data_IF_441934465199
#
_entry.id   IF_441934465199
#
_cell.length_a   1.000
_cell.length_b   1.000
_cell.length_c   1.000
_cell.angle_alpha   90.00
_cell.angle_beta   90.00
_cell.angle_gamma   90.00
#
_symmetry.space_group_name_H-M   'P 1'
#
loop_
_entity.id
_entity.type
_entity.pdbx_description
1 polymer ?
#
# COMPACT_ATOMS: atom_id res chain seq x y z
N UNK A 1 -1.92 39.46 6.67
CA UNK A 1 -0.58 38.84 5.32
C UNK A 1 -1.97 38.78 4.20
N UNK A 2 -2.29 38.80 2.91
CA UNK A 2 -2.55 38.28 1.84
C UNK A 2 -2.73 36.51 1.20
N UNK A 3 -4.11 35.94 2.22
CA UNK A 3 -4.22 34.85 2.04
C UNK A 3 -3.71 34.17 0.43
N UNK A 4 -3.41 34.67 -0.45
CA UNK A 4 -3.10 33.95 -1.70
C UNK A 4 -1.72 34.17 -1.63
N UNK A 5 -1.01 34.91 -0.91
CA UNK A 5 0.72 35.18 -0.96
C UNK A 5 1.27 34.13 -0.02
N UNK A 6 -0.05 33.49 0.93
CA UNK A 6 0.51 32.72 1.59
C UNK A 6 0.57 31.57 1.01
N UNK A 7 -0.61 30.94 0.16
CA UNK A 7 -1.04 29.80 -0.21
C UNK A 7 0.34 29.76 -1.13
N UNK A 8 0.55 30.60 -2.26
CA UNK A 8 1.85 30.59 -3.23
C UNK A 8 2.93 29.74 -2.24
N UNK A 9 3.30 30.71 -1.36
CA UNK A 9 4.33 30.43 -0.41
C UNK A 9 4.48 28.98 -0.10
N UNK A 10 3.72 28.49 0.71
CA UNK A 10 3.57 27.23 0.93
C UNK A 10 3.69 26.53 -0.62
N UNK A 11 3.24 26.82 -1.65
CA UNK A 11 3.19 25.74 -2.71
C UNK A 11 4.47 25.83 -3.38
N UNK A 12 4.99 26.81 -3.32
CA UNK A 12 6.38 26.71 -3.29
C UNK A 12 7.66 25.97 -2.61
N UNK A 13 7.50 26.06 -0.93
CA UNK A 13 8.01 25.06 -0.49
C UNK A 13 8.02 23.95 -0.43
N UNK A 14 6.49 23.21 -0.96
CA UNK A 14 6.41 21.80 -0.94
C UNK A 14 7.02 21.34 -2.36
N UNK A 15 6.94 22.23 -3.45
CA UNK A 15 7.88 21.93 -4.58
C UNK A 15 9.42 21.61 -4.06
N UNK A 16 9.67 22.53 -2.93
CA UNK A 16 10.98 22.10 -2.56
C UNK A 16 11.29 20.86 -2.14
N UNK A 17 10.54 20.27 -1.76
CA UNK A 17 11.00 18.59 -1.28
C UNK A 17 10.77 17.31 -2.11
N UNK A 18 12.43 16.70 -1.89
CA UNK A 18 13.11 15.88 -2.62
C UNK A 18 12.22 14.24 -2.03
N UNK A 19 12.60 13.57 -3.21
CA UNK A 19 12.30 12.49 -2.94
C UNK A 19 13.07 11.38 -2.21
N UNK A 20 14.47 12.02 -1.90
CA UNK A 20 15.52 11.27 -1.52
C UNK A 20 15.72 11.30 -0.02
N UNK A 21 16.36 10.25 0.57
CA UNK A 21 16.15 9.76 1.95
C UNK A 21 17.45 10.92 2.73
N UNK A 22 18.29 11.30 1.84
CA UNK A 22 19.92 11.84 2.19
C UNK A 22 19.85 13.17 2.66
N UNK A 23 18.17 13.71 2.41
CA UNK A 23 17.83 15.01 2.77
C UNK A 23 16.29 15.61 2.93
N UNK A 24 16.35 14.91 4.44
CA UNK A 24 15.24 15.01 5.12
C UNK A 24 14.75 16.36 4.96
N UNK A 25 13.52 16.46 5.07
CA UNK A 25 12.74 17.93 5.60
C UNK A 25 13.35 18.38 6.60
N UNK A 26 13.22 19.97 6.52
CA UNK A 26 13.55 20.28 8.05
C UNK A 26 12.57 20.61 8.89
N UNK A 27 12.53 20.31 10.04
CA UNK A 27 11.52 20.28 11.52
C UNK A 27 10.66 21.66 10.81
N UNK A 28 11.07 22.61 11.15
CA UNK A 28 10.29 23.84 10.95
C UNK A 28 9.59 23.65 9.81
N UNK A 29 9.85 23.16 8.78
CA UNK A 29 8.94 23.10 7.36
C UNK A 29 7.62 21.98 8.12
N UNK A 30 8.11 20.82 8.51
CA UNK A 30 6.89 19.91 8.46
C UNK A 30 6.03 20.41 9.61
N UNK A 31 6.22 21.12 10.97
CA UNK A 31 5.40 22.05 12.06
C UNK A 31 4.65 22.81 11.32
N UNK A 32 5.18 23.57 9.74
CA UNK A 32 4.17 24.37 9.39
C UNK A 32 3.47 23.57 8.27
N UNK A 33 3.95 22.83 7.74
CA UNK A 33 3.14 21.44 7.32
C UNK A 33 1.81 20.61 7.96
N UNK A 34 2.37 20.49 9.25
CA UNK A 34 1.28 19.89 9.73
C UNK A 34 0.49 21.08 10.41
N UNK A 35 0.57 22.07 10.77
CA UNK A 35 -0.19 22.85 11.31
C UNK A 35 -1.47 23.81 10.27
N UNK A 36 -1.03 23.12 9.06
CA UNK A 36 -1.75 23.96 7.95
C UNK A 36 -2.64 22.69 7.29
N UNK A 37 -2.77 21.48 7.77
CA UNK A 37 -3.43 20.53 7.51
C UNK A 37 -4.76 20.49 8.36
N UNK A 38 -4.65 20.92 9.20
CA UNK A 38 -6.36 21.55 9.61
C UNK A 38 -6.95 22.72 9.39
N UNK A 39 -6.54 23.14 8.46
CA UNK A 39 -7.02 24.56 8.12
C UNK A 39 -8.34 24.28 6.94
N UNK A 40 -9.14 25.38 7.45
CA UNK A 40 -10.43 25.01 6.17
C UNK A 40 -10.02 25.80 5.29
N UNK A 41 -8.79 25.90 4.37
CA UNK A 41 -8.63 26.04 3.01
C UNK A 41 -8.31 24.70 2.35
N UNK A 42 -9.14 23.91 1.69
CA UNK A 42 -9.29 22.89 0.94
C UNK A 42 -7.55 23.11 0.50
N UNK A 43 -7.78 23.98 -0.77
CA UNK A 43 -6.25 24.17 -1.54
C UNK A 43 -5.28 24.08 -0.72
N UNK A 44 -4.82 24.30 0.47
CA UNK A 44 -3.70 24.26 1.75
C UNK A 44 -3.81 22.90 1.67
N UNK A 45 -4.76 22.38 2.33
CA UNK A 45 -5.06 20.95 2.81
C UNK A 45 -4.28 19.98 1.71
N UNK A 46 -4.49 20.40 0.70
CA UNK A 46 -4.25 19.30 -0.66
C UNK A 46 -2.66 19.65 -0.66
N UNK A 47 -2.00 20.73 -0.64
CA UNK A 47 -0.68 20.93 -0.28
C UNK A 47 -0.06 20.42 0.54
N UNK A 48 -0.48 20.67 1.58
CA UNK A 48 0.31 19.72 2.97
C UNK A 48 -0.16 18.16 3.02
N UNK A 49 -1.35 17.77 2.36
CA UNK A 49 -1.63 16.35 1.88
C UNK A 49 -0.51 15.67 1.58
N UNK A 50 -0.25 16.25 0.52
CA UNK A 50 0.93 15.59 -0.56
C UNK A 50 2.22 16.15 0.16
N UNK A 51 2.45 17.17 0.69
CA UNK A 51 3.68 17.00 1.25
C UNK A 51 3.77 16.19 2.26
N UNK A 52 2.74 16.12 2.91
CA UNK A 52 2.65 14.78 4.25
C UNK A 52 3.57 13.53 3.57
N UNK A 53 2.40 12.80 2.52
CA UNK A 53 2.58 11.85 1.25
C UNK A 53 4.40 11.62 1.22
N UNK A 54 4.64 12.87 0.25
CA UNK A 54 6.33 12.90 0.04
C UNK A 54 7.35 12.89 1.48
N UNK A 55 6.94 13.46 2.12
CA UNK A 55 7.90 13.53 3.62
C UNK A 55 7.62 11.69 3.80
N UNK A 56 6.37 11.30 4.38
CA UNK A 56 6.34 10.18 4.85
C UNK A 56 7.19 8.99 3.70
N UNK A 57 7.02 9.21 2.27
CA UNK A 57 7.84 8.44 1.61
C UNK A 57 9.59 8.52 1.78
N UNK A 58 9.88 9.83 1.85
CA UNK A 58 11.22 10.04 2.53
C UNK A 58 11.74 8.98 3.39
N UNK A 59 10.67 8.85 4.33
CA UNK A 59 10.98 7.81 5.71
C UNK A 59 11.13 6.41 5.46
N UNK A 60 11.04 5.66 4.19
CA UNK A 60 10.67 4.48 3.91
C UNK A 60 12.04 3.62 3.93
N UNK A 61 12.36 3.15 5.20
CA UNK A 61 13.41 2.15 5.07
C UNK A 61 13.59 1.43 3.81
N UNK A 62 14.83 1.10 3.41
CA UNK A 62 15.12 0.12 2.16
C UNK A 62 14.59 -1.34 2.17
N UNK A 63 14.00 -1.74 1.41
CA UNK A 63 13.52 -3.24 1.54
C UNK A 63 14.87 -4.53 0.74
N UNK A 64 14.64 -5.26 1.74
CA UNK A 64 15.26 -6.30 1.25
C UNK A 64 15.23 -6.99 0.08
N UNK A 65 15.46 -7.61 -1.28
CA UNK A 65 15.08 -8.73 -1.98
C UNK A 65 15.96 -9.22 -1.86
N UNK A 66 15.34 -11.01 -2.26
CA UNK A 66 16.13 -12.40 -2.73
C UNK A 66 15.92 -12.28 -3.72
N UNK A 67 16.76 -12.70 -4.71
CA UNK A 67 17.17 -12.82 -6.30
C UNK A 67 16.44 -14.45 -6.03
N UNK A 68 15.14 -14.98 -6.67
CA UNK A 68 14.29 -15.97 -7.26
C UNK A 68 14.69 -16.85 -8.55
N UNK A 69 14.79 -17.69 -9.23
CA UNK A 69 14.30 -18.49 -9.99
C UNK A 69 13.13 -19.12 -10.45
N UNK A 70 12.37 -18.11 -11.24
CA UNK A 70 10.87 -18.62 -11.83
C UNK A 70 10.29 -19.87 -11.56
N UNK A 71 11.02 -20.68 -12.75
CA UNK A 71 10.58 -21.45 -12.86
C UNK A 71 11.35 -22.51 -12.12
N UNK A 72 11.92 -22.87 -10.95
CA UNK A 72 12.12 -23.43 -9.70
C UNK A 72 11.28 -23.06 -8.78
N UNK A 73 10.57 -21.95 -9.02
CA UNK A 73 8.98 -21.45 -7.96
C UNK A 73 8.02 -22.53 -8.50
N UNK A 74 7.80 -21.95 -9.88
CA UNK A 74 6.57 -22.94 -10.32
C UNK A 74 7.10 -24.61 -10.24
N UNK A 75 7.66 -25.52 -10.34
CA UNK A 75 8.14 -26.65 -9.59
C UNK A 75 7.81 -26.97 -8.44
N UNK A 76 8.58 -25.53 -7.31
CA UNK A 76 7.82 -25.99 -6.13
C UNK A 76 6.23 -25.77 -5.82
N UNK A 77 5.58 -24.83 -6.48
CA UNK A 77 4.25 -24.72 -5.84
C UNK A 77 3.25 -25.51 -6.71
N UNK A 78 3.59 -26.23 -7.55
CA UNK A 78 3.23 -27.48 -8.14
C UNK A 78 3.13 -28.72 -7.98
N UNK A 79 3.99 -28.78 -7.42
CA UNK A 79 4.31 -29.77 -6.22
C UNK A 79 3.47 -29.87 -4.88
N UNK A 80 3.21 -28.27 -4.03
CA UNK A 80 2.58 -28.56 -3.42
C UNK A 80 0.88 -28.21 -3.54
N UNK A 81 0.60 -28.14 -5.15
CA UNK A 81 -0.91 -27.75 -5.66
C UNK A 81 -1.27 -29.68 -5.83
N UNK A 82 -0.37 -31.04 -6.27
CA UNK A 82 -0.38 -31.56 -6.47
C UNK A 82 -0.56 -32.75 -5.31
N UNK A 83 0.31 -32.43 -4.16
CA UNK A 83 0.30 -33.03 -2.64
C UNK A 83 -1.46 -32.62 -2.13
N UNK A 84 -1.63 -31.43 -2.50
CA UNK A 84 -3.16 -31.14 -2.09
C UNK A 84 -4.33 -31.46 -1.56
N UNK A 85 -5.21 -32.33 -0.80
CA UNK A 85 -6.49 -32.82 -1.03
C UNK A 85 -7.21 -32.31 -2.06
N UNK A 86 -7.63 -33.17 -3.03
CA UNK A 86 -8.91 -32.35 -3.92
C UNK A 86 -9.75 -32.40 -3.02
N UNK A 87 -10.13 -31.19 -3.07
CA UNK A 87 -11.48 -30.69 -2.28
C UNK A 87 -12.70 -31.51 -2.79
N UNK A 88 -13.52 -32.14 -2.33
CA UNK A 88 -15.08 -32.37 -3.20
C UNK A 88 -16.18 -31.03 -2.50
N UNK A 89 -15.89 -30.27 -3.67
CA UNK A 89 -17.04 -29.28 -3.86
C UNK A 89 -17.13 -28.31 -3.16
N UNK A 90 -17.38 -26.80 -3.33
CA UNK A 90 -18.15 -25.89 -3.26
C UNK A 90 -17.96 -24.58 -4.33
N UNK A 91 -18.94 -24.38 -5.43
CA UNK A 91 -19.32 -23.50 -6.02
C UNK A 91 -18.11 -22.72 -6.99
N UNK A 92 -17.30 -23.11 -7.92
CA UNK A 92 -17.06 -22.73 -8.95
C UNK A 92 -17.32 -23.41 -10.75
N UNK A 93 -17.58 -22.29 -11.10
CA UNK A 93 -18.44 -22.55 -12.33
C UNK A 93 -18.30 -23.80 -13.34
N UNK A 94 -19.03 -24.20 -13.72
CA UNK A 94 -19.12 -25.76 -14.73
C UNK A 94 -17.73 -24.78 -15.82
N UNK A 95 -16.48 -25.27 -15.83
CA UNK A 95 -15.56 -24.62 -16.92
C UNK A 95 -14.18 -24.91 -16.56
N UNK A 96 -13.47 -26.45 -16.38
CA UNK A 96 -12.31 -26.40 -16.67
C UNK A 96 -12.03 -26.85 -15.15
N UNK A 97 -12.30 -27.91 -14.91
CA UNK A 97 -11.15 -29.00 -14.55
C UNK A 97 -10.18 -29.65 -15.60
N UNK A 98 -9.25 -28.63 -15.28
CA UNK A 98 -8.20 -29.07 -16.07
C UNK A 98 -7.44 -29.43 -14.52
N UNK A 99 -7.36 -30.79 -14.20
CA UNK A 99 -6.70 -32.23 -13.70
C UNK A 99 -5.53 -31.12 -13.91
N UNK A 100 -4.30 -31.17 -12.89
CA UNK A 100 -3.24 -30.86 -12.99
C UNK A 100 -2.23 -32.21 -13.68
N UNK A 101 -2.78 -32.62 -15.03
CA UNK A 101 -1.95 -33.28 -15.84
C UNK A 101 -0.21 -33.17 -16.02
N UNK A 102 0.23 -34.03 -15.77
CA UNK A 102 1.92 -34.26 -15.93
C UNK A 102 2.18 -32.85 -17.11
N UNK A 103 3.08 -31.90 -16.65
CA UNK A 103 3.72 -30.91 -17.90
C UNK A 103 3.95 -31.90 -18.58
N UNK A 104 3.16 -31.27 -20.07
CA UNK A 104 4.15 -32.30 -21.41
C UNK A 104 5.15 -31.87 -21.84
N UNK A 105 6.04 -32.45 -21.81
CA UNK A 105 7.42 -32.23 -22.86
C UNK A 105 7.10 -30.75 -23.74
N UNK A 106 5.89 -30.47 -24.30
CA UNK A 106 6.12 -29.66 -25.22
C UNK A 106 5.04 -28.23 -24.26
N UNK A 107 4.83 -28.19 -23.35
CA UNK A 107 4.23 -26.99 -22.56
C UNK A 107 5.79 -26.37 -21.64
N UNK A 108 6.54 -27.56 -21.56
CA UNK A 108 8.02 -26.86 -20.79
C UNK A 108 8.77 -26.15 -22.31
N UNK A 109 8.51 -26.56 -23.34
CA UNK A 109 9.32 -25.93 -24.30
C UNK A 109 8.58 -24.39 -25.32
N UNK A 110 7.44 -24.21 -24.73
CA UNK A 110 6.53 -22.96 -25.32
C UNK A 110 7.38 -21.95 -24.37
N UNK A 111 8.38 -20.36 -25.20
CA UNK A 111 8.81 -19.54 -24.73
C UNK A 111 7.77 -17.99 -25.37
N UNK A 112 6.69 -18.37 -24.87
CA UNK A 112 5.32 -17.55 -25.94
C UNK A 112 5.01 -16.77 -24.68
N UNK A 113 4.47 -15.74 -25.26
CA UNK A 113 3.35 -14.95 -24.12
C UNK A 113 2.42 -15.46 -23.88
N UNK A 114 1.64 -15.31 -22.27
CA UNK A 114 0.33 -15.58 -21.86
C UNK A 114 0.87 -16.89 -21.07
N UNK A 115 -0.20 -17.41 -20.28
CA UNK A 115 -0.76 -18.84 -19.38
C UNK A 115 0.60 -20.15 -19.62
N UNK A 116 1.39 -19.82 -19.05
CA UNK A 116 2.49 -20.77 -19.11
C UNK A 116 2.72 -21.75 -17.69
N UNK A 117 3.41 -22.46 -17.58
CA UNK A 117 3.31 -23.76 -17.15
C UNK A 117 4.58 -22.99 -16.10
N UNK A 118 5.23 -22.67 -15.98
CA UNK A 118 6.54 -21.46 -15.19
C UNK A 118 5.92 -20.26 -14.59
N UNK A 119 4.87 -19.80 -14.98
CA UNK A 119 3.75 -18.57 -14.82
C UNK A 119 2.77 -18.97 -13.36
N UNK A 120 2.15 -20.78 -13.12
CA UNK A 120 1.20 -21.07 -12.10
C UNK A 120 1.80 -20.57 -10.97
N UNK A 121 2.69 -20.65 -10.54
CA UNK A 121 2.87 -19.85 -9.27
C UNK A 121 3.08 -18.23 -8.92
N UNK A 122 2.70 -17.34 -10.09
CA UNK A 122 1.63 -16.28 -9.67
C UNK A 122 0.41 -15.84 -9.99
N UNK A 123 0.32 -17.56 -10.68
CA UNK A 123 -1.29 -17.35 -10.71
C UNK A 123 -2.28 -17.45 -9.63
N UNK A 124 -3.32 -16.92 -9.47
CA UNK A 124 -4.34 -16.89 -8.41
C UNK A 124 -4.88 -18.65 -8.55
N UNK A 125 -4.52 -18.93 -6.93
CA UNK A 125 -4.94 -20.60 -6.83
C UNK A 125 -5.91 -20.70 -5.64
N UNK A 126 -6.91 -20.77 -5.30
CA UNK A 126 -7.88 -21.20 -3.83
C UNK A 126 -7.03 -22.18 -2.76
N UNK A 127 -6.58 -23.03 -3.49
CA UNK A 127 -6.03 -24.01 -2.72
C UNK A 127 -4.44 -24.17 -2.23
N UNK A 128 -3.74 -23.03 -2.51
CA UNK A 128 -2.69 -22.10 -2.24
C UNK A 128 -2.96 -21.32 -1.47
N UNK A 129 -4.35 -20.84 -0.93
CA UNK A 129 -4.24 -19.33 0.04
C UNK A 129 -3.46 -19.76 1.21
N UNK A 130 -2.70 -18.92 1.93
CA UNK A 130 -2.39 -19.66 3.11
C UNK A 130 -2.75 -19.31 4.22
N UNK A 131 -2.99 -20.53 5.00
CA UNK A 131 -4.05 -20.88 6.33
C UNK A 131 -2.90 -20.28 7.20
N UNK A 132 -1.85 -20.39 7.80
CA UNK A 132 -1.05 -20.44 8.60
C UNK A 132 0.48 -19.18 8.16
N UNK A 133 1.29 -19.05 9.25
CA UNK A 133 1.75 -17.43 8.96
C UNK A 133 2.81 -18.18 8.90
N UNK A 134 3.54 -19.10 8.65
CA UNK A 134 4.81 -19.80 7.98
C UNK A 134 4.37 -19.78 6.35
N UNK A 135 3.31 -20.38 6.15
CA UNK A 135 2.95 -20.20 4.92
C UNK A 135 2.50 -18.69 4.22
N UNK A 136 2.41 -17.97 4.52
CA UNK A 136 1.88 -16.82 4.61
C UNK A 136 3.65 -15.80 4.43
N UNK A 137 4.36 -16.60 5.10
CA UNK A 137 5.72 -15.89 5.30
C UNK A 137 6.90 -16.48 3.90
N UNK A 138 6.01 -17.28 3.36
CA UNK A 138 6.63 -17.88 1.76
C UNK A 138 7.32 -16.93 0.96
N UNK A 139 8.17 -17.42 0.37
CA UNK A 139 8.72 -16.14 -0.79
C UNK A 139 7.53 -16.45 -2.33
N UNK A 140 6.62 -16.16 -2.25
CA UNK A 140 5.73 -16.39 -3.41
C UNK A 140 5.02 -15.35 -4.43
N UNK A 141 4.64 -14.10 -3.60
CA UNK A 141 4.26 -12.76 -3.87
C UNK A 141 4.94 -12.22 -4.85
N UNK A 142 4.65 -12.08 -5.87
CA UNK A 142 4.66 -11.14 -6.77
C UNK A 142 3.70 -9.44 -6.93
N UNK A 143 4.61 -8.67 -6.52
CA UNK A 143 3.52 -7.27 -6.57
C UNK A 143 3.21 -6.67 -8.01
N UNK A 144 4.20 -7.46 -9.15
CA UNK A 144 3.94 -6.90 -10.50
C UNK A 144 2.82 -7.41 -11.26
N UNK A 145 2.25 -6.57 -12.01
CA UNK A 145 1.04 -7.59 -12.62
C UNK A 145 1.93 -8.19 -13.56
N UNK A 146 2.84 -7.43 -14.41
CA UNK A 146 3.65 -8.13 -15.89
C UNK A 146 4.18 -8.99 -15.84
N UNK A 147 5.21 -9.29 -14.57
CA UNK A 147 6.48 -9.93 -14.26
C UNK A 147 6.00 -11.26 -14.90
N UNK A 148 6.66 -11.77 -15.24
CA UNK A 148 6.53 -13.40 -16.30
C UNK A 148 5.75 -13.41 -17.43
N UNK A 149 5.17 -12.17 -17.86
CA UNK A 149 3.95 -12.79 -19.29
C UNK A 149 4.42 -12.69 -20.16
N UNK A 150 5.02 -11.96 -20.76
CA UNK A 150 6.09 -12.11 -22.01
C UNK A 150 7.10 -13.14 -21.76
N UNK A 151 7.96 -12.96 -21.24
CA UNK A 151 9.13 -13.42 -20.97
C UNK A 151 9.51 -13.43 -19.42
N UNK A 152 10.41 -14.36 -18.66
CA UNK A 152 11.24 -14.03 -17.30
C UNK A 152 12.66 -13.56 -17.48
N UNK A 153 12.87 -12.69 -16.64
CA UNK A 153 14.54 -12.37 -16.22
C UNK A 153 15.03 -13.54 -16.22
N UNK A 154 16.48 -13.79 -16.51
CA UNK A 154 17.15 -14.35 -15.67
C UNK A 154 16.83 -14.77 -14.33
N UNK A 155 16.90 -13.82 -13.54
CA UNK A 155 16.82 -13.86 -11.77
C UNK A 155 15.81 -12.80 -11.70
N UNK A 156 14.19 -13.16 -10.80
CA UNK A 156 13.61 -12.09 -10.34
C UNK A 156 13.88 -12.08 -9.07
N UNK A 157 13.41 -10.97 -9.09
CA UNK A 157 13.81 -9.97 -7.39
C UNK A 157 12.49 -9.85 -6.74
N UNK A 158 12.04 -10.74 -5.52
CA UNK A 158 10.95 -11.07 -4.42
C UNK A 158 11.43 -10.10 -3.32
N UNK A 159 10.01 -9.57 -2.38
CA UNK A 159 10.67 -8.64 -1.30
C UNK A 159 11.06 -9.97 -0.48
N UNK A 160 12.38 -9.65 0.75
CA UNK A 160 12.40 -10.93 1.83
C UNK A 160 11.14 -11.43 2.59
N UNK A 161 10.77 -12.31 2.76
CA UNK A 161 9.70 -12.15 3.71
C UNK A 161 10.03 -11.98 5.43
N UNK A 162 11.69 -12.60 5.92
CA UNK A 162 12.46 -12.52 6.86
C UNK A 162 12.21 -11.37 7.90
N UNK A 163 12.48 -10.05 7.02
CA UNK A 163 12.60 -8.70 7.46
C UNK A 163 11.16 -8.36 7.98
N UNK A 164 11.39 -7.61 8.80
CA UNK A 164 10.13 -6.76 9.92
C UNK A 164 9.12 -6.54 9.33
N UNK A 165 7.64 -6.67 9.57
CA UNK A 165 6.76 -5.57 8.91
C UNK A 165 7.44 -4.38 8.74
N UNK A 166 7.11 -2.89 7.64
CA UNK A 166 7.10 -1.79 7.92
C UNK A 166 6.22 -1.35 8.98
N UNK A 167 5.23 -2.10 9.18
CA UNK A 167 4.26 -1.26 10.44
C UNK A 167 4.70 -1.83 11.69
N UNK A 168 4.98 -2.90 11.62
CA UNK A 168 5.57 -3.06 13.72
C UNK A 168 6.76 -2.78 13.66
N UNK A 169 8.26 -1.88 13.09
CA UNK A 169 8.87 -1.09 13.63
C UNK A 169 8.69 -0.66 15.01
N UNK A 170 9.44 -0.87 15.80
CA UNK A 170 9.65 0.12 17.12
C UNK A 170 9.52 1.19 17.34
N UNK A 171 8.66 2.17 18.38
CA UNK A 171 9.06 3.20 18.24
C UNK A 171 10.42 4.20 18.78
N UNK A 172 11.27 3.38 19.17
CA UNK A 172 12.08 3.88 19.27
C UNK A 172 13.43 4.36 18.13
N UNK A 173 13.06 3.39 17.07
CA UNK A 173 13.80 3.12 15.89
C UNK A 173 12.93 4.44 14.96
N UNK A 174 11.67 4.92 15.17
CA UNK A 174 10.98 6.21 14.76
C UNK A 174 12.24 6.98 14.48
N UNK A 175 12.30 7.86 13.05
CA UNK A 175 13.17 9.45 13.04
C UNK A 175 12.26 10.59 14.05
N UNK A 176 13.01 11.59 13.96
CA UNK A 176 12.27 12.66 14.57
C UNK A 176 10.61 12.72 14.16
N UNK A 177 11.01 12.97 12.51
CA UNK A 177 9.87 13.59 11.64
C UNK A 177 8.43 12.55 12.02
N UNK A 178 9.06 11.16 12.07
CA UNK A 178 7.91 10.15 12.06
C UNK A 178 7.33 10.43 13.62
N UNK A 179 8.29 10.20 14.66
CA UNK A 179 7.80 10.89 16.28
C UNK A 179 6.94 11.89 16.15
N UNK A 180 7.10 13.26 15.25
CA UNK A 180 6.52 14.23 15.46
C UNK A 180 4.84 14.28 14.38
N UNK A 181 4.87 13.50 13.29
CA UNK A 181 3.42 13.11 12.86
C UNK A 181 2.90 12.26 13.43
N UNK A 182 3.13 11.27 14.35
CA UNK A 182 2.58 10.24 15.14
C UNK A 182 1.96 11.04 16.32
N UNK A 183 2.85 12.00 17.16
CA UNK A 183 2.79 13.12 18.03
C UNK A 183 1.59 13.99 17.64
N UNK A 184 1.40 14.34 16.84
CA UNK A 184 0.57 15.50 16.35
C UNK A 184 -0.81 14.18 15.73
N UNK A 185 -0.83 13.26 15.31
CA UNK A 185 -2.51 12.26 15.26
C UNK A 185 -2.53 12.27 16.67
N UNK A 186 -1.93 11.89 17.18
CA UNK A 186 -2.29 10.96 18.62
C UNK A 186 -2.88 12.21 19.65
N UNK A 187 -2.97 13.31 19.35
CA UNK A 187 -3.54 14.42 19.99
C UNK A 187 -5.47 14.21 19.74
N UNK A 188 -6.21 14.20 20.60
CA UNK A 188 -7.22 13.95 20.26
C UNK A 188 -8.01 14.62 19.60
N UNK A 189 -7.70 16.39 19.80
CA UNK A 189 -8.28 17.46 18.94
C UNK A 189 -7.72 17.55 17.81
N UNK A 190 -6.87 17.14 17.16
CA UNK A 190 -6.22 17.30 15.67
C UNK A 190 -6.61 16.07 15.11
N UNK A 191 -6.76 14.76 16.46
CA UNK A 191 -7.61 14.05 15.53
C UNK A 191 -8.62 14.03 15.35
N UNK A 192 -9.84 14.52 16.17
CA UNK A 192 -10.99 14.45 15.70
C UNK A 192 -10.91 15.67 14.28
N UNK A 193 -10.75 16.71 14.68
CA UNK A 193 -10.26 18.05 13.26
C UNK A 193 -9.98 16.85 11.99
N UNK A 194 -9.11 16.60 12.01
CA UNK A 194 -8.51 15.35 11.10
C UNK A 194 -9.66 14.81 10.50
N UNK A 195 -10.57 13.85 11.21
CA UNK A 195 -12.07 13.09 10.62
C UNK A 195 -12.63 14.19 9.89
N UNK A 196 -12.76 15.22 10.51
CA UNK A 196 -14.36 16.54 10.17
C UNK A 196 -13.63 16.50 8.82
N UNK A 197 -12.20 17.20 8.53
CA UNK A 197 -11.84 17.95 7.32
C UNK A 197 -11.81 17.16 6.27
N UNK A 198 -11.70 15.69 6.74
CA UNK A 198 -11.09 15.29 5.88
C UNK A 198 -12.38 13.63 5.27
N UNK A 199 -13.70 14.41 5.99
CA UNK A 199 -14.79 13.77 5.96
C UNK A 199 -16.20 13.77 4.96
N UNK A 200 -15.84 15.61 4.66
CA UNK A 200 -16.15 16.92 4.22
C UNK A 200 -15.99 16.64 2.62
N UNK A 201 -16.91 16.88 1.73
CA UNK A 201 -17.22 17.08 0.38
C UNK A 201 -16.30 18.00 0.01
N UNK A 202 -15.93 18.06 -0.70
CA UNK A 202 -15.13 19.35 -1.91
C UNK A 202 -16.24 20.00 -2.85
N UNK A 203 -15.96 20.49 -4.02
CA UNK A 203 -16.61 20.67 -4.94
C UNK A 203 -16.74 19.40 -5.97
N UNK A 204 -18.24 18.90 -5.88
CA UNK A 204 -18.18 17.55 -6.73
C UNK A 204 -17.61 17.16 -8.08
N UNK A 205 -16.89 18.00 -8.64
CA UNK A 205 -16.09 17.67 -9.80
C UNK A 205 -14.18 17.66 -9.39
N UNK A 206 -13.59 18.37 -8.19
CA UNK A 206 -12.71 18.10 -7.93
C UNK A 206 -12.48 16.79 -6.85
N UNK A 207 -13.61 16.24 -6.48
CA UNK A 207 -13.26 15.21 -5.18
C UNK A 207 -11.82 14.40 -5.83
N UNK A 208 -12.28 13.96 -6.85
CA UNK A 208 -10.84 12.67 -7.70
C UNK A 208 -9.80 13.00 -7.34
N UNK A 209 -9.62 14.44 -7.31
CA UNK A 209 -7.86 14.65 -7.13
C UNK A 209 -7.56 14.75 -5.64
N UNK A 210 -8.39 14.96 -4.40
CA UNK A 210 -8.47 14.87 -3.39
C UNK A 210 -8.56 13.87 -2.93
N UNK A 211 -9.05 12.49 -3.31
CA UNK A 211 -9.32 10.97 -2.91
C UNK A 211 -7.93 10.56 -3.48
N UNK A 212 -6.76 11.16 -4.52
CA UNK A 212 -5.85 10.72 -5.33
C UNK A 212 -5.03 11.01 -4.28
N UNK A 213 -4.71 12.25 -3.57
CA UNK A 213 -3.35 12.72 -2.48
C UNK A 213 -4.14 12.18 -1.16
N UNK A 214 -5.54 11.80 -0.75
CA UNK A 214 -5.58 11.03 0.39
C UNK A 214 -5.22 9.98 0.48
N UNK A 215 -5.51 9.06 -0.57
CA UNK A 215 -5.12 7.97 -1.33
C UNK A 215 -3.68 7.60 -0.92
N UNK A 216 -2.80 8.50 -1.51
CA UNK A 216 -1.02 8.67 -1.31
C UNK A 216 -0.94 9.07 0.03
N UNK A 217 -1.31 9.87 0.94
CA UNK A 217 -1.07 9.90 1.96
C UNK A 217 -1.56 8.43 3.03
N UNK A 218 -2.59 8.30 3.14
CA UNK A 218 -3.45 7.73 3.98
C UNK A 218 -2.08 5.70 3.51
N UNK A 219 -1.82 5.65 2.06
CA UNK A 219 -0.61 4.48 1.90
C UNK A 219 0.65 4.89 2.43
N UNK A 220 0.87 5.92 2.46
CA UNK A 220 2.14 6.12 3.25
C UNK A 220 2.24 6.08 4.60
N UNK A 221 0.90 6.96 5.20
CA UNK A 221 0.94 6.50 6.16
C UNK A 221 0.82 5.81 7.25
N UNK A 222 -0.38 4.59 7.10
CA UNK A 222 -0.20 3.20 7.61
C UNK A 222 1.01 2.37 7.16
N UNK A 223 2.02 2.65 6.35
CA UNK A 223 3.04 2.05 5.73
C UNK A 223 3.80 2.43 7.32
N UNK A 224 4.18 3.73 7.92
CA UNK A 224 4.93 3.90 8.28
C UNK A 224 4.44 3.71 9.93
N UNK A 225 3.31 3.49 10.25
CA UNK A 225 2.37 3.93 11.53
C UNK A 225 1.88 2.31 11.85
N UNK A 226 1.55 1.81 10.71
CA UNK A 226 0.34 0.22 10.84
C UNK A 226 -0.43 0.15 11.58
N UNK A 227 -0.89 -0.47 12.44
CA UNK A 227 -2.48 -0.97 12.87
C UNK A 227 -2.39 0.03 14.15
N UNK A 228 -0.94 0.46 14.70
CA UNK A 228 -1.13 1.58 15.71
C UNK A 228 -2.26 2.51 15.93
N UNK A 229 -2.39 2.96 15.19
CA UNK A 229 -3.50 3.95 14.84
C UNK A 229 -5.20 3.42 14.55
N UNK A 230 -5.51 1.76 13.86
CA UNK A 230 -6.80 1.84 13.83
C UNK A 230 -7.48 2.14 15.55
N UNK A 231 -7.19 1.74 16.37
CA UNK A 231 -8.01 1.77 17.64
C UNK A 231 -8.64 3.08 17.16
N UNK A 232 -8.25 4.33 17.41
CA UNK A 232 -8.60 5.62 16.71
C UNK A 232 -9.94 5.83 16.06
N UNK A 233 -9.24 4.98 15.09
CA UNK A 233 -10.28 5.04 13.42
C UNK A 233 -11.62 4.39 13.69
N UNK A 234 -11.74 3.44 14.43
CA UNK A 234 -12.64 2.09 14.74
C UNK A 234 -13.73 2.32 14.39
N UNK A 235 -14.19 3.77 15.76
CA UNK A 235 -15.10 4.19 16.25
C UNK A 235 -16.12 4.99 14.44
N UNK A 236 -14.72 6.14 13.88
CA UNK A 236 -15.40 6.79 12.91
C UNK A 236 -15.88 5.52 11.60
N UNK A 237 -15.04 4.91 12.10
CA UNK A 237 -15.27 3.79 10.09
C UNK A 237 -16.41 3.33 10.14
N UNK A 238 -16.41 2.47 11.71
CA UNK A 238 -18.06 2.20 11.82
C UNK A 238 -19.12 3.02 11.46
N UNK A 239 -19.01 4.68 11.97
CA UNK A 239 -20.38 5.12 11.65
C UNK A 239 -19.82 5.47 10.12
N UNK A 240 -19.02 5.44 9.36
CA UNK A 240 -18.96 6.18 7.81
C UNK A 240 -19.53 4.71 7.16
N UNK A 241 -19.59 3.69 6.98
CA UNK A 241 -19.35 2.85 6.96
C UNK A 241 -21.30 2.34 7.01
N UNK A 242 -21.47 3.31 7.37
CA UNK A 242 -23.39 3.15 7.70
C UNK A 242 -24.20 4.49 7.34
N UNK A 243 -23.02 5.65 6.89
CA UNK A 243 -23.52 6.54 6.71
C UNK A 243 -24.14 6.89 5.57
N UNK A 244 -25.31 8.01 5.31
CA UNK A 244 -25.31 7.83 3.53
C UNK A 244 -24.71 9.41 2.68
N UNK A 245 -24.23 9.95 3.80
CA UNK A 245 -23.18 10.98 3.36
C UNK A 245 -21.98 10.93 2.33
N UNK A 246 -22.09 11.29 1.20
CA UNK A 246 -20.84 10.78 -0.05
C UNK A 246 -19.78 10.89 0.69
N UNK A 247 -19.26 12.42 1.26
CA UNK A 247 -18.12 12.77 1.90
C UNK A 247 -17.62 11.62 2.61
N UNK A 248 -18.61 10.54 3.22
CA UNK A 248 -18.32 9.88 4.60
C UNK A 248 -18.34 8.54 3.74
N UNK A 249 -18.72 8.37 2.61
CA UNK A 249 -18.18 6.75 1.45
C UNK A 249 -17.02 7.12 0.62
N UNK A 250 -16.86 8.08 0.49
CA UNK A 250 -15.86 8.80 -0.05
C UNK A 250 -14.17 8.73 0.91
N UNK A 251 -14.11 9.18 1.87
CA UNK A 251 -13.47 8.96 2.98
C UNK A 251 -13.36 7.66 3.28
N UNK A 252 -13.77 6.14 2.62
CA UNK A 252 -13.58 4.86 2.74
C UNK A 252 -13.82 4.06 1.63
N UNK A 253 -13.36 5.19 0.42
CA UNK A 253 -12.95 4.72 -0.96
C UNK A 253 -11.00 4.62 -0.55
#
# INVERSE_FOLDING_TARGET
MNRHFYELGLGFIVRLLRHEQDRPVPIPVLDLILENILTESVDVRKVCLHALSVILEQQKPLRRKVKVNPREMAVRVREKIMAAPIAEDEGIRAGEKKMAAPIAEEDMSYDGPGERWDTAWIQYDPRLWPKSQEEWEEHRYVFKSYVGWYTWSEEEELYDTSQPSLAERDEAEWSEIEKRIFGFVDQDKNFADWIRLFSQEDRKTQDILTHTEQASFWKAFFRAFGLRVMPRFQAHLEAFSTSVEEGHQLFLS
#
